data_IF_437734737009
#
_entry.id   IF_437734737009
#
_cell.length_a   1.000
_cell.length_b   1.000
_cell.length_c   1.000
_cell.angle_alpha   90.00
_cell.angle_beta   90.00
_cell.angle_gamma   90.00
#
_symmetry.space_group_name_H-M   'P 1'
#
loop_
_entity.id
_entity.type
_entity.pdbx_description
1 polymer ?
#
# COMPACT_ATOMS: atom_id res chain seq x y z
N UNK A 1 -27.38 -2.72 -5.85
CA UNK A 1 -27.39 -1.69 -6.53
C UNK A 1 -26.91 -2.50 -8.00
N UNK A 2 -27.47 -1.87 -9.07
CA UNK A 2 -26.86 -2.81 -10.43
C UNK A 2 -25.94 -2.08 -10.62
N UNK A 3 -24.42 -2.65 -11.27
CA UNK A 3 -23.49 -2.41 -11.30
C UNK A 3 -23.22 -1.40 -12.61
N UNK A 4 -22.67 -0.65 -12.53
CA UNK A 4 -22.05 0.45 -13.58
C UNK A 4 -21.39 0.49 -14.43
N UNK A 5 -21.07 0.31 -15.44
CA UNK A 5 -20.20 0.09 -16.68
C UNK A 5 -20.48 0.82 -17.53
N UNK A 6 -18.51 1.90 -17.53
CA UNK A 6 -18.29 2.68 -18.60
C UNK A 6 -18.14 1.82 -19.79
N UNK A 7 -17.86 2.55 -21.14
CA UNK A 7 -17.93 2.12 -22.52
C UNK A 7 -16.91 2.85 -23.20
N UNK A 8 -15.87 2.62 -23.23
CA UNK A 8 -14.78 3.22 -24.30
C UNK A 8 -14.81 2.77 -25.20
N UNK A 9 -15.34 3.64 -26.81
CA UNK A 9 -15.43 2.77 -27.74
C UNK A 9 -15.67 4.29 -28.79
N UNK A 10 -15.01 4.33 -30.05
CA UNK A 10 -15.17 5.63 -30.89
C UNK A 10 -16.30 5.10 -31.82
N UNK A 11 -16.85 4.22 -31.95
CA UNK A 11 -17.90 3.89 -33.09
C UNK A 11 -18.98 4.30 -32.13
N UNK A 12 -19.39 5.07 -32.83
CA UNK A 12 -20.97 5.71 -31.89
C UNK A 12 -22.12 4.23 -32.40
N UNK A 13 -22.07 3.79 -33.33
CA UNK A 13 -22.82 2.88 -33.31
C UNK A 13 -22.87 1.53 -32.77
N UNK A 14 -21.52 1.07 -32.20
CA UNK A 14 -21.20 0.06 -31.40
C UNK A 14 -21.12 0.43 -30.01
N UNK A 15 -21.15 1.55 -29.81
CA UNK A 15 -21.22 2.09 -28.41
C UNK A 15 -22.65 2.25 -28.24
N UNK A 16 -23.21 2.71 -28.92
CA UNK A 16 -24.99 2.48 -28.61
C UNK A 16 -25.42 1.14 -28.97
N UNK A 17 -24.58 0.38 -29.65
CA UNK A 17 -25.34 -1.16 -29.72
C UNK A 17 -24.99 -2.13 -28.30
N UNK A 18 -24.06 -1.27 -27.60
CA UNK A 18 -23.69 -1.95 -26.49
C UNK A 18 -24.06 -1.28 -25.16
N UNK A 19 -24.31 -0.10 -25.47
CA UNK A 19 -25.30 0.74 -24.15
C UNK A 19 -26.94 0.01 -23.90
N UNK A 20 -27.17 -0.37 -25.12
CA UNK A 20 -28.96 -1.21 -25.22
C UNK A 20 -28.82 -2.46 -24.59
N UNK A 21 -27.52 -2.94 -24.97
CA UNK A 21 -27.88 -4.33 -24.46
C UNK A 21 -27.42 -4.28 -23.26
N UNK A 22 -26.55 -3.73 -22.76
CA UNK A 22 -26.59 -3.18 -21.13
C UNK A 22 -27.30 -3.05 -20.29
N UNK A 23 -28.20 -2.08 -21.07
CA UNK A 23 -29.45 -1.36 -20.30
C UNK A 23 -30.80 -2.84 -19.95
N UNK A 24 -30.71 -3.36 -20.90
CA UNK A 24 -31.41 -4.84 -21.13
C UNK A 24 -31.44 -6.06 -20.23
N UNK A 25 -30.09 -5.75 -20.04
CA UNK A 25 -29.57 -6.77 -19.19
C UNK A 25 -29.32 -6.22 -17.35
N UNK A 26 -30.34 -5.06 -17.11
CA UNK A 26 -30.26 -4.54 -16.01
C UNK A 26 -28.96 -3.76 -15.75
N UNK A 27 -27.77 -3.36 -16.45
CA UNK A 27 -26.80 -3.02 -15.70
C UNK A 27 -26.84 -1.23 -15.76
N UNK A 28 -26.37 -0.62 -15.65
CA UNK A 28 -26.59 1.03 -15.66
C UNK A 28 -25.27 1.36 -16.34
N UNK A 29 -25.25 2.13 -17.30
CA UNK A 29 -24.11 2.65 -18.05
C UNK A 29 -23.76 3.92 -17.63
N UNK A 30 -22.59 3.88 -16.96
CA UNK A 30 -22.19 5.05 -16.39
C UNK A 30 -21.56 6.41 -17.61
N UNK A 31 -21.49 6.18 -18.28
CA UNK A 31 -20.85 7.09 -19.54
C UNK A 31 -20.44 6.04 -20.90
N UNK A 32 -19.88 6.89 -21.98
CA UNK A 32 -19.79 6.41 -23.15
C UNK A 32 -18.55 7.54 -23.63
N UNK A 33 -17.23 6.84 -23.46
CA UNK A 33 -16.04 7.88 -23.87
C UNK A 33 -15.85 7.67 -25.18
N UNK A 34 -15.62 8.24 -26.33
CA UNK A 34 -14.96 7.69 -27.71
C UNK A 34 -13.25 8.04 -27.76
N UNK A 35 -12.73 8.58 -26.73
CA UNK A 35 -11.51 9.00 -26.49
C UNK A 35 -10.73 9.09 -25.19
N UNK A 36 -9.38 9.09 -24.98
CA UNK A 36 -8.86 9.54 -24.01
C UNK A 36 -9.62 10.63 -22.65
N UNK A 37 -9.80 11.88 -23.31
CA UNK A 37 -10.01 13.01 -22.69
C UNK A 37 -11.31 12.95 -22.12
N UNK A 38 -12.32 12.13 -22.82
CA UNK A 38 -13.70 11.87 -22.00
C UNK A 38 -13.72 11.00 -21.26
N UNK A 39 -12.83 9.77 -21.89
CA UNK A 39 -12.60 8.92 -20.61
C UNK A 39 -12.14 8.77 -19.16
N UNK A 40 -11.23 10.08 -18.65
CA UNK A 40 -10.61 10.06 -17.84
C UNK A 40 -12.03 11.56 -17.07
N UNK A 41 -12.68 12.52 -17.72
CA UNK A 41 -13.48 13.33 -17.49
C UNK A 41 -15.09 12.66 -17.04
N UNK A 42 -15.15 11.28 -17.43
CA UNK A 42 -16.15 10.68 -16.74
C UNK A 42 -15.63 9.41 -15.24
N UNK A 43 -14.27 9.46 -15.23
CA UNK A 43 -13.97 9.29 -14.31
C UNK A 43 -14.01 9.71 -13.57
N UNK A 44 -13.81 10.78 -13.40
CA UNK A 44 -13.48 12.02 -12.01
C UNK A 44 -15.21 12.64 -11.65
N UNK A 45 -16.09 12.13 -12.58
CA UNK A 45 -17.80 12.02 -11.92
C UNK A 45 -17.49 11.21 -11.30
N UNK A 46 -17.58 9.93 -11.55
CA UNK A 46 -18.24 8.70 -11.26
C UNK A 46 -17.40 7.54 -11.17
N UNK A 47 -16.84 6.67 -10.36
CA UNK A 47 -16.01 5.24 -10.84
C UNK A 47 -17.33 4.61 -11.57
N UNK A 48 -16.99 3.39 -12.55
CA UNK A 48 -17.50 2.79 -12.88
C UNK A 48 -17.31 1.37 -11.96
N UNK A 49 -18.07 0.30 -12.16
CA UNK A 49 -17.87 -0.80 -11.28
C UNK A 49 -17.01 -2.04 -12.28
N UNK A 50 -17.14 -1.70 -13.84
CA UNK A 50 -16.52 -2.03 -15.25
C UNK A 50 -15.88 -1.34 -16.26
N UNK A 51 -14.98 -1.55 -16.90
CA UNK A 51 -15.04 -0.44 -17.96
C UNK A 51 -14.72 -1.79 -19.54
N UNK A 52 -15.74 -1.52 -20.06
CA UNK A 52 -15.70 -2.21 -21.27
C UNK A 52 -14.41 -1.00 -22.45
N UNK A 53 -13.42 -1.53 -22.63
CA UNK A 53 -12.31 -0.84 -23.54
C UNK A 53 -12.07 -1.51 -24.95
N UNK A 54 -12.56 -0.70 -26.44
CA UNK A 54 -11.67 -1.25 -27.14
C UNK A 54 -10.32 -0.92 -27.16
N UNK A 55 -9.64 -1.79 -27.52
CA UNK A 55 -8.27 -1.87 -27.82
C UNK A 55 -7.65 -0.69 -29.40
N UNK A 56 -8.71 -0.29 -29.79
CA UNK A 56 -8.35 0.12 -30.85
C UNK A 56 -9.28 1.54 -31.21
N UNK A 57 -8.41 2.77 -31.03
CA UNK A 57 -9.25 3.57 -30.71
C UNK A 57 -8.97 4.78 -31.68
N UNK A 58 -10.22 6.38 -32.24
CA UNK A 58 -9.58 6.92 -33.24
C UNK A 58 -8.49 8.13 -32.87
N UNK A 59 -7.94 7.99 -34.09
CA UNK A 59 -6.39 8.78 -33.94
C UNK A 59 -5.43 8.06 -33.71
N UNK A 60 -5.40 6.63 -33.82
CA UNK A 60 -4.52 5.06 -33.51
C UNK A 60 -4.29 5.57 -31.59
N UNK A 61 -5.09 5.98 -30.94
CA UNK A 61 -5.22 6.03 -29.56
C UNK A 61 -4.50 4.48 -29.14
N UNK A 62 -4.28 3.95 -28.24
CA UNK A 62 -4.01 2.68 -27.76
C UNK A 62 -4.81 2.60 -26.92
N UNK A 63 -6.05 1.65 -26.48
CA UNK A 63 -6.88 1.49 -25.41
C UNK A 63 -5.87 0.34 -24.53
N UNK A 64 -5.00 0.16 -24.63
CA UNK A 64 -3.96 -1.05 -24.09
C UNK A 64 -3.40 0.65 -23.50
N UNK A 65 -2.89 1.10 -23.74
CA UNK A 65 -2.26 2.11 -22.51
C UNK A 65 -3.09 2.98 -21.78
N UNK A 66 -4.14 3.29 -22.70
CA UNK A 66 -5.41 3.84 -21.44
C UNK A 66 -5.71 2.93 -20.84
N UNK A 67 -6.28 2.23 -20.54
CA UNK A 67 -6.11 0.77 -19.79
C UNK A 67 -4.84 0.97 -18.45
N UNK A 68 -3.55 0.51 -19.08
CA UNK A 68 -2.36 0.94 -18.24
C UNK A 68 -2.69 1.62 -17.03
N UNK A 69 -2.69 3.42 -18.14
CA UNK A 69 -2.97 4.80 -16.65
C UNK A 69 -4.13 4.82 -15.99
N UNK A 70 -5.19 4.25 -16.63
CA UNK A 70 -6.49 4.11 -15.53
C UNK A 70 -6.30 3.14 -14.30
N UNK A 71 -5.71 1.67 -14.66
CA UNK A 71 -5.54 0.23 -13.61
C UNK A 71 -4.40 0.85 -12.56
N UNK A 72 -3.56 2.09 -13.06
CA UNK A 72 -2.10 2.56 -12.17
C UNK A 72 -2.82 2.83 -11.41
N UNK A 73 -3.59 3.70 -11.47
CA UNK A 73 -4.20 5.08 -10.05
C UNK A 73 -5.61 4.34 -9.49
N UNK A 74 -6.49 3.48 -10.18
CA UNK A 74 -7.90 2.84 -9.96
C UNK A 74 -8.20 1.69 -10.28
N UNK A 75 -8.51 0.34 -8.93
CA UNK A 75 -8.76 -0.27 -8.88
C UNK A 75 -9.81 -0.76 -9.83
N UNK A 76 -9.98 -0.87 -11.03
CA UNK A 76 -11.30 -1.15 -11.33
C UNK A 76 -11.06 -2.01 -12.68
N UNK A 77 -11.84 -3.39 -12.99
CA UNK A 77 -11.82 -4.10 -13.58
C UNK A 77 -12.00 -4.12 -15.48
N UNK A 78 -11.10 -4.38 -15.83
CA UNK A 78 -11.30 -4.09 -17.68
C UNK A 78 -11.65 -4.96 -18.78
N UNK A 79 -12.36 -4.81 -19.47
CA UNK A 79 -13.01 -6.55 -20.25
C UNK A 79 -12.45 -5.56 -21.69
N UNK A 80 -11.67 -5.69 -22.72
CA UNK A 80 -11.77 -5.00 -23.66
C UNK A 80 -12.10 -6.05 -24.80
N UNK A 81 -12.71 -4.93 -25.98
CA UNK A 81 -13.85 -5.53 -26.97
C UNK A 81 -11.86 -5.11 -28.18
N UNK A 82 -12.20 -6.00 -28.99
CA UNK A 82 -11.33 -6.42 -30.27
C UNK A 82 -11.69 -6.95 -31.01
N UNK A 83 -11.44 -6.17 -32.40
CA UNK A 83 -11.68 -6.87 -33.80
C UNK A 83 -10.87 -7.86 -34.07
N UNK A 84 -9.69 -8.00 -33.72
CA UNK A 84 -8.27 -8.87 -34.32
C UNK A 84 -8.39 -10.21 -32.84
N UNK A 85 -8.08 -11.15 -33.60
CA UNK A 85 -7.50 -12.49 -32.79
C UNK A 85 -6.00 -12.54 -32.93
N UNK A 86 -5.24 -11.33 -33.68
CA UNK A 86 -3.61 -11.46 -33.38
C UNK A 86 -3.58 -11.65 -32.56
N UNK A 87 -2.17 -12.37 -31.93
CA UNK A 87 -1.64 -13.07 -31.15
C UNK A 87 -0.68 -11.68 -30.66
N UNK A 88 -0.21 -10.67 -31.30
CA UNK A 88 0.46 -9.91 -30.68
C UNK A 88 0.03 -8.31 -29.67
N UNK A 89 -1.22 -8.32 -30.52
CA UNK A 89 -2.61 -7.38 -29.32
C UNK A 89 -2.42 -7.91 -28.05
N UNK A 90 -2.66 -8.90 -27.96
CA UNK A 90 -3.56 -9.21 -26.99
C UNK A 90 -2.52 -9.96 -26.07
N UNK A 91 -0.74 -10.34 -26.84
CA UNK A 91 0.37 -10.54 -25.73
C UNK A 91 0.55 -8.68 -25.30
N UNK A 92 0.50 -8.18 -25.55
CA UNK A 92 0.46 -6.55 -24.97
C UNK A 92 -0.50 -6.57 -23.96
N UNK A 93 -1.73 -6.73 -24.20
CA UNK A 93 -2.70 -6.77 -23.24
C UNK A 93 -2.60 -7.47 -21.73
N UNK A 94 -2.18 -8.37 -22.18
CA UNK A 94 -1.41 -9.57 -21.39
C UNK A 94 -1.11 -9.09 -19.81
N UNK A 95 -0.23 -8.23 -19.90
CA UNK A 95 0.79 -7.04 -19.04
C UNK A 95 -0.01 -6.37 -17.91
N UNK A 96 -1.81 -6.27 -18.58
CA UNK A 96 -2.29 -5.49 -18.10
C UNK A 96 -3.60 -5.61 -17.30
N UNK A 97 -3.59 -7.49 -16.90
CA UNK A 97 -3.95 -8.70 -16.34
C UNK A 97 -5.74 -8.33 -16.71
N UNK A 98 -5.98 -8.32 -17.72
CA UNK A 98 -7.60 -7.45 -18.00
C UNK A 98 -8.72 -8.42 -17.35
N UNK A 99 -9.82 -8.36 -17.23
CA UNK A 99 -10.51 -9.81 -16.56
C UNK A 99 -11.26 -10.41 -17.58
N UNK A 100 -11.22 -9.95 -18.99
CA UNK A 100 -11.54 -10.53 -20.09
C UNK A 100 -11.55 -10.28 -21.38
N UNK A 101 -11.87 -10.51 -22.50
CA UNK A 101 -11.41 -10.41 -24.05
C UNK A 101 -13.14 -10.24 -24.68
N UNK A 102 -13.92 -9.83 -25.36
CA UNK A 102 -14.35 -9.87 -26.11
C UNK A 102 -14.47 -9.84 -27.44
N UNK A 103 -14.14 -10.78 -28.97
CA UNK A 103 -14.04 -10.30 -30.14
C UNK A 103 -15.22 -9.82 -30.63
N UNK A 104 -14.82 -8.84 -31.18
CA UNK A 104 -16.03 -8.08 -32.36
C UNK A 104 -16.40 -9.15 -34.09
N UNK A 105 -17.26 -9.63 -34.43
CA UNK A 105 -18.73 -9.52 -33.51
C UNK A 105 -18.91 -9.67 -32.71
N UNK A 106 -19.85 -9.84 -31.25
CA UNK A 106 -20.11 -10.59 -30.36
C UNK A 106 -21.79 -10.49 -30.20
N UNK A 107 -21.81 -11.56 -29.39
CA UNK A 107 -23.49 -12.12 -29.20
C UNK A 107 -23.60 -11.22 -27.75
N UNK A 108 -24.98 -11.15 -27.77
CA UNK A 108 -25.04 -10.49 -26.45
C UNK A 108 -24.76 -11.06 -24.88
N UNK A 109 -25.43 -12.60 -24.97
CA UNK A 109 -24.81 -13.60 -24.44
C UNK A 109 -23.09 -13.83 -23.82
N UNK A 110 -22.42 -13.43 -24.87
CA UNK A 110 -21.16 -13.40 -25.04
C UNK A 110 -20.20 -12.21 -24.08
N UNK A 111 -21.20 -10.66 -24.14
CA UNK A 111 -21.26 -10.26 -23.25
C UNK A 111 -21.61 -9.94 -21.97
N UNK A 112 -22.83 -10.61 -22.20
CA UNK A 112 -23.26 -10.96 -20.43
C UNK A 112 -22.56 -11.19 -19.66
N UNK A 113 -22.16 -12.95 -20.01
CA UNK A 113 -21.37 -13.56 -19.34
C UNK A 113 -19.75 -13.36 -18.84
N UNK A 114 -18.97 -12.19 -19.96
CA UNK A 114 -17.44 -12.20 -19.67
C UNK A 114 -17.94 -10.58 -19.04
N UNK A 115 -18.72 -10.07 -18.84
CA UNK A 115 -18.86 -8.82 -17.83
C UNK A 115 -19.37 -9.35 -16.41
N UNK A 116 -20.16 -10.61 -16.53
CA UNK A 116 -20.57 -11.20 -14.85
C UNK A 116 -19.38 -12.19 -14.37
N UNK A 117 -18.07 -12.74 -14.72
CA UNK A 117 -17.35 -13.61 -14.69
C UNK A 117 -16.19 -12.43 -14.22
N UNK A 118 -16.34 -11.30 -14.70
CA UNK A 118 -15.01 -9.97 -14.80
C UNK A 118 -15.29 -9.78 -13.35
N UNK A 119 -16.72 -9.23 -13.09
CA UNK A 119 -16.94 -8.58 -11.90
C UNK A 119 -16.84 -9.93 -10.89
N UNK A 120 -17.43 -10.74 -10.48
CA UNK A 120 -17.30 -11.69 -9.82
C UNK A 120 -15.74 -11.90 -9.74
N UNK A 121 -14.99 -12.29 -10.36
CA UNK A 121 -13.10 -12.48 -10.24
C UNK A 121 -12.52 -11.39 -9.47
N UNK A 122 -13.11 -10.13 -9.58
CA UNK A 122 -12.56 -9.07 -9.56
C UNK A 122 -12.88 -8.73 -7.99
N UNK A 123 -14.28 -9.09 -7.59
CA UNK A 123 -14.45 -8.84 -5.92
C UNK A 123 -14.10 -10.36 -5.54
N UNK A 124 -13.64 -11.11 -6.01
CA UNK A 124 -12.69 -12.84 -5.08
C UNK A 124 -11.42 -11.69 -4.78
N UNK A 125 -10.81 -11.43 -6.15
CA UNK A 125 -9.44 -11.04 -6.09
C UNK A 125 -9.22 -9.79 -4.76
N UNK A 126 -10.05 -8.64 -4.63
CA UNK A 126 -10.47 -8.18 -3.78
C UNK A 126 -10.52 -8.41 -2.80
N UNK A 127 -11.45 -9.36 -2.20
CA UNK A 127 -11.68 -9.97 -1.21
C UNK A 127 -10.18 -10.82 -0.93
N UNK A 128 -9.92 -11.38 -1.67
CA UNK A 128 -8.28 -12.10 -0.76
C UNK A 128 -7.47 -11.32 -0.59
N UNK A 129 -7.17 -9.89 -1.71
CA UNK A 129 -6.20 -9.18 -1.32
C UNK A 129 -6.22 -8.75 0.59
N UNK A 130 -7.67 -8.59 0.40
CA UNK A 130 -7.92 -7.32 1.83
C UNK A 130 -7.74 -8.68 2.68
N UNK A 131 -7.81 -9.68 2.56
CA UNK A 131 -7.68 -11.26 3.95
C UNK A 131 -6.18 -11.18 4.12
N UNK A 132 -5.45 -10.99 3.05
CA UNK A 132 -4.12 -11.38 2.82
C UNK A 132 -3.91 -9.63 4.06
N UNK A 133 -3.76 -8.83 3.50
CA UNK A 133 -3.38 -7.58 4.29
C UNK A 133 -4.07 -7.91 5.85
N UNK A 134 -4.87 -8.21 6.15
CA UNK A 134 -5.45 -8.62 7.31
C UNK A 134 -4.45 -9.59 8.42
N UNK A 135 -4.35 -10.94 7.43
CA UNK A 135 -3.45 -12.10 8.03
C UNK A 135 -1.91 -11.34 8.42
N UNK A 136 -1.18 -10.45 7.41
CA UNK A 136 -0.27 -9.87 7.78
C UNK A 136 0.00 -8.72 8.96
N UNK A 137 -1.18 -8.02 8.91
CA UNK A 137 -0.96 -7.54 10.23
C UNK A 137 -1.28 -8.30 11.69
N UNK A 138 -2.28 -9.41 11.41
CA UNK A 138 -2.29 -9.61 12.70
C UNK A 138 -0.88 -10.67 13.33
N UNK A 139 -0.14 -11.42 11.87
CA UNK A 139 1.18 -11.96 12.45
C UNK A 139 2.28 -11.15 12.55
N UNK A 140 2.56 -9.74 12.09
CA UNK A 140 2.77 -9.06 12.76
C UNK A 140 2.63 -8.46 14.69
N UNK A 141 1.44 -8.62 14.90
CA UNK A 141 1.15 -8.28 15.81
C UNK A 141 1.21 -9.20 16.76
N UNK A 142 1.37 -10.42 16.21
CA UNK A 142 1.66 -11.71 17.23
C UNK A 142 3.35 -11.73 17.13
N UNK A 143 3.75 -11.50 16.43
CA UNK A 143 5.18 -11.88 16.51
C UNK A 143 5.83 -10.59 17.03
N UNK A 144 5.20 -9.36 17.32
CA UNK A 144 5.82 -8.47 18.19
C UNK A 144 5.13 -8.97 20.15
N UNK A 145 4.05 -9.49 19.77
CA UNK A 145 3.76 -9.93 21.14
C UNK A 145 4.87 -11.16 21.66
N UNK A 146 5.31 -11.49 21.07
CA UNK A 146 6.31 -12.78 21.22
C UNK A 146 7.50 -12.33 21.89
N UNK A 147 8.17 -11.44 20.96
CA UNK A 147 9.19 -11.13 21.57
C UNK A 147 9.16 -9.84 22.71
N UNK A 148 7.83 -9.12 23.22
CA UNK A 148 7.45 -8.70 24.27
C UNK A 148 7.28 -9.60 25.25
N UNK A 149 7.24 -11.05 25.28
CA UNK A 149 6.99 -11.81 26.53
C UNK A 149 8.34 -12.85 26.55
N UNK A 150 8.94 -12.86 25.67
CA UNK A 150 10.67 -12.97 25.75
C UNK A 150 11.57 -12.35 26.31
N UNK A 151 11.23 -11.30 26.07
CA UNK A 151 12.08 -9.78 26.78
C UNK A 151 11.75 -9.87 28.32
N UNK A 152 10.69 -9.89 28.40
CA UNK A 152 9.71 -9.58 29.76
C UNK A 152 10.43 -10.80 30.79
N UNK A 153 10.48 -12.01 30.06
CA UNK A 153 11.52 -13.11 31.01
C UNK A 153 13.08 -13.51 31.08
N UNK A 154 13.18 -12.15 30.09
CA UNK A 154 14.98 -11.97 29.80
C UNK A 154 15.40 -10.48 30.08
N UNK A 155 16.48 -10.81 31.34
CA UNK A 155 16.72 -8.81 31.57
C UNK A 155 17.26 -8.26 30.28
N UNK A 156 17.68 -9.09 29.77
CA UNK A 156 17.96 -8.51 27.84
C UNK A 156 17.18 -7.84 27.24
N UNK A 157 17.12 -6.87 26.72
CA UNK A 157 16.46 -7.01 25.70
C UNK A 157 17.49 -6.78 24.31
N UNK A 158 16.86 -7.85 23.06
CA UNK A 158 17.20 -7.45 22.26
C UNK A 158 17.10 -6.75 21.00
N UNK A 159 18.04 -5.91 21.06
CA UNK A 159 18.03 -4.37 19.77
C UNK A 159 18.51 -5.11 18.64
N UNK A 160 17.74 -4.30 16.87
CA UNK A 160 18.49 -4.34 16.45
C UNK A 160 20.23 -4.24 15.73
N UNK A 161 20.29 -5.02 14.82
CA UNK A 161 22.14 -5.33 14.38
C UNK A 161 22.87 -6.32 15.79
N UNK A 162 22.19 -7.13 16.71
CA UNK A 162 22.92 -7.97 17.47
C UNK A 162 23.05 -7.01 18.75
N UNK A 163 22.71 -5.92 18.78
CA UNK A 163 22.67 -5.31 20.79
C UNK A 163 21.64 -5.84 21.28
N UNK A 164 22.33 -5.91 22.68
CA UNK A 164 21.65 -6.36 24.03
C UNK A 164 21.74 -4.98 24.99
N UNK A 165 20.80 -4.62 25.58
CA UNK A 165 20.34 -3.49 26.53
C UNK A 165 19.99 -4.84 28.01
N UNK A 166 20.93 -4.67 28.39
CA UNK A 166 20.72 -5.23 29.94
C UNK A 166 19.71 -4.18 30.47
N UNK A 167 18.48 -4.62 31.42
CA UNK A 167 17.46 -3.80 31.68
C UNK A 167 17.96 -3.40 33.59
N UNK A 168 18.90 -4.62 34.20
CA UNK A 168 18.91 -4.38 35.33
C UNK A 168 20.80 -3.48 35.37
N UNK A 169 21.23 -4.01 34.49
CA UNK A 169 22.90 -2.58 34.85
C UNK A 169 22.72 -2.04 33.98
N UNK A 170 21.72 -1.85 33.25
CA UNK A 170 21.36 -0.56 32.34
C UNK A 170 23.00 -0.05 31.41
N UNK A 171 23.28 -1.55 30.84
CA UNK A 171 24.44 -1.60 30.11
C UNK A 171 24.01 -1.84 28.57
N UNK A 172 24.36 -1.47 27.69
CA UNK A 172 24.16 -1.68 26.27
C UNK A 172 25.94 -2.55 25.80
N UNK A 173 25.12 -3.43 25.08
CA UNK A 173 26.20 -4.71 25.21
C UNK A 173 26.35 -4.91 23.15
N UNK A 174 27.45 -5.01 22.77
CA UNK A 174 27.03 -5.81 21.12
C UNK A 174 28.58 -6.90 21.07
N UNK A 175 28.22 -7.92 21.11
CA UNK A 175 28.88 -9.24 20.90
C UNK A 175 29.86 -9.72 22.09
N UNK A 176 28.51 -9.20 23.17
CA UNK A 176 29.49 -9.55 24.72
C UNK A 176 30.43 -8.50 25.39
N UNK A 177 30.53 -7.22 24.36
CA UNK A 177 31.00 -6.05 24.91
C UNK A 177 30.84 -4.95 25.00
N UNK A 178 30.48 -4.03 25.70
CA UNK A 178 29.94 -3.24 26.66
C UNK A 178 30.15 -1.64 25.97
N UNK A 179 29.26 -1.12 25.29
CA UNK A 179 29.04 -0.26 24.22
C UNK A 179 29.25 1.36 25.64
N UNK A 180 30.39 2.35 25.32
CA UNK A 180 30.42 2.91 26.51
C UNK A 180 29.14 4.05 26.35
N UNK A 181 28.57 4.10 27.24
CA UNK A 181 27.35 5.39 27.51
C UNK A 181 27.40 6.16 28.92
N UNK A 182 27.84 7.54 28.41
CA UNK A 182 27.57 8.27 29.51
C UNK A 182 26.34 8.13 30.56
N UNK A 183 25.82 9.00 31.50
CA UNK A 183 25.08 8.82 32.59
C UNK A 183 23.74 9.41 31.72
N UNK A 184 24.03 10.40 30.75
CA UNK A 184 22.78 11.08 30.34
C UNK A 184 22.37 10.09 28.94
N UNK A 185 23.24 9.33 28.31
CA UNK A 185 22.63 8.81 27.44
C UNK A 185 21.96 7.35 28.07
N UNK A 186 22.77 6.67 29.36
CA UNK A 186 22.22 5.37 29.75
C UNK A 186 20.78 5.64 30.28
N UNK A 187 20.27 7.21 30.66
CA UNK A 187 18.97 7.53 31.06
C UNK A 187 18.17 7.55 30.08
N UNK A 188 19.09 8.21 29.13
CA UNK A 188 17.84 7.90 27.71
C UNK A 188 17.52 7.02 26.68
N UNK A 189 18.85 5.41 26.95
CA UNK A 189 18.60 4.20 26.72
C UNK A 189 17.31 3.28 27.17
N UNK A 190 17.65 3.67 28.51
CA UNK A 190 16.95 2.81 29.59
C UNK A 190 15.36 3.59 29.32
N UNK A 191 15.27 4.86 28.90
CA UNK A 191 13.89 5.18 29.01
C UNK A 191 13.20 4.61 27.59
N UNK A 192 13.87 4.94 26.36
CA UNK A 192 13.00 3.97 25.02
C UNK A 192 13.27 2.57 25.28
N UNK A 193 14.47 2.23 25.80
CA UNK A 193 14.39 0.65 26.00
C UNK A 193 12.77 0.35 26.78
N UNK A 194 12.85 1.03 27.60
CA UNK A 194 11.64 0.59 28.81
C UNK A 194 10.31 0.76 28.15
N UNK A 195 10.48 1.73 26.68
CA UNK A 195 8.75 1.92 25.98
C UNK A 195 9.24 1.24 24.52
N UNK A 196 9.57 0.27 24.52
CA UNK A 196 10.69 -0.25 22.95
C UNK A 196 9.25 -0.81 22.23
N UNK A 197 8.56 -0.39 21.09
CA UNK A 197 8.08 -0.30 20.04
C UNK A 197 7.10 0.67 20.40
N UNK A 198 7.39 2.05 21.51
CA UNK A 198 6.59 3.18 20.94
C UNK A 198 7.14 3.99 20.85
N UNK A 199 6.81 5.41 20.50
CA UNK A 199 7.83 6.53 20.09
C UNK A 199 7.53 7.08 21.58
N UNK A 200 8.99 7.35 22.19
CA UNK A 200 9.07 8.91 23.69
C UNK A 200 8.92 9.95 23.03
N UNK A 201 7.82 10.64 23.03
CA UNK A 201 7.92 12.03 23.03
C UNK A 201 9.28 12.72 23.65
N UNK A 202 9.42 13.91 22.93
CA UNK A 202 10.91 14.72 23.08
C UNK A 202 10.52 15.44 24.40
N UNK A 203 9.54 16.15 24.88
CA UNK A 203 9.02 16.19 26.28
C UNK A 203 9.11 15.33 27.54
N UNK A 204 9.08 14.08 27.34
CA UNK A 204 9.27 12.78 28.27
C UNK A 204 10.78 12.44 28.26
N UNK A 205 11.16 12.57 26.80
CA UNK A 205 12.81 12.84 27.25
C UNK A 205 13.84 13.70 27.73
N UNK A 206 12.90 14.93 27.39
CA UNK A 206 13.64 15.97 28.30
C UNK A 206 13.57 16.05 29.84
N UNK A 207 12.44 15.81 30.24
CA UNK A 207 12.08 15.60 31.15
C UNK A 207 12.63 14.35 32.21
N UNK A 208 12.92 12.97 31.60
CA UNK A 208 13.28 12.30 32.16
C UNK A 208 14.63 12.19 32.33
N UNK A 209 15.91 12.40 31.26
CA UNK A 209 16.87 12.57 31.03
C UNK A 209 17.94 13.99 31.88
N UNK A 210 17.00 15.07 32.01
CA UNK A 210 17.25 15.96 32.81
C UNK A 210 17.12 16.60 33.78
N UNK A 211 16.08 15.45 34.49
CA UNK A 211 15.50 15.52 35.47
C UNK A 211 14.28 16.41 35.87
N UNK A 212 13.83 17.27 34.88
CA UNK A 212 13.27 17.91 34.50
C UNK A 212 13.61 19.41 34.43
N UNK A 213 14.77 19.50 34.68
CA UNK A 213 15.25 20.75 33.99
C UNK A 213 15.59 21.38 33.20
N UNK A 214 15.15 22.71 32.88
CA UNK A 214 15.00 22.97 31.32
C UNK A 214 16.35 23.39 30.41
N UNK A 215 16.31 22.84 29.76
CA UNK A 215 17.49 22.70 29.14
C UNK A 215 17.02 22.79 27.46
N UNK A 216 18.09 23.88 26.82
CA UNK A 216 17.97 24.82 25.51
C UNK A 216 18.36 23.67 24.21
N UNK A 217 17.18 23.91 23.43
CA UNK A 217 16.87 23.52 21.98
C UNK A 217 17.05 22.36 21.44
N UNK A 218 18.56 22.44 21.77
CA UNK A 218 20.01 21.75 21.23
C UNK A 218 20.29 20.36 22.10
N UNK A 219 19.83 20.62 23.24
CA UNK A 219 20.90 19.53 24.34
C UNK A 219 20.16 17.91 23.86
N UNK A 220 18.81 18.10 23.59
CA UNK A 220 18.91 16.23 23.12
C UNK A 220 18.96 16.34 21.52
N UNK A 221 18.94 17.33 20.70
CA UNK A 221 19.79 16.76 19.26
C UNK A 221 21.33 16.37 19.55
N UNK A 222 22.13 17.11 20.75
CA UNK A 222 23.28 16.90 20.71
C UNK A 222 23.84 15.19 21.65
N UNK A 223 22.70 15.04 22.39
CA UNK A 223 22.69 13.91 23.15
C UNK A 223 22.56 12.36 22.07
N UNK A 224 21.58 12.86 21.17
CA UNK A 224 20.89 11.82 19.79
C UNK A 224 22.82 11.83 19.24
N UNK A 225 22.97 12.87 18.57
CA UNK A 225 24.15 13.13 17.64
C UNK A 225 25.97 11.89 18.80
N UNK A 226 25.63 11.89 20.19
CA UNK A 226 26.88 11.11 20.83
C UNK A 226 26.51 9.93 20.72
N UNK A 227 25.32 9.46 20.95
CA UNK A 227 24.66 8.18 20.57
C UNK A 227 25.14 7.48 19.33
N UNK A 228 24.54 8.08 18.23
CA UNK A 228 24.74 7.63 16.99
C UNK A 228 26.05 8.13 16.64
N UNK A 229 27.21 8.60 17.55
CA UNK A 229 28.25 7.71 17.11
C UNK A 229 28.96 6.58 17.75
N UNK A 230 28.42 6.01 18.47
CA UNK A 230 28.25 4.72 19.53
C UNK A 230 27.64 3.28 18.61
N UNK A 231 26.64 3.83 17.77
CA UNK A 231 25.72 2.85 17.31
C UNK A 231 24.81 3.36 16.10
N UNK A 232 24.20 2.15 15.03
CA UNK A 232 24.35 2.74 13.69
C UNK A 232 23.11 3.45 14.05
N UNK A 233 22.57 4.35 12.80
CA UNK A 233 21.89 5.18 13.14
C UNK A 233 20.24 4.57 13.24
N UNK A 234 20.06 3.38 12.49
CA UNK A 234 18.80 2.94 12.33
C UNK A 234 18.65 2.10 13.75
N UNK A 235 18.95 2.31 14.97
CA UNK A 235 18.80 1.93 16.30
C UNK A 235 17.74 2.25 16.79
N UNK A 236 17.89 3.49 16.66
CA UNK A 236 17.53 4.69 17.54
C UNK A 236 16.90 5.50 16.19
N UNK A 237 15.37 5.55 15.94
CA UNK A 237 14.51 5.86 14.47
C UNK A 237 14.19 7.65 15.18
N UNK A 238 13.76 8.78 13.99
CA UNK A 238 13.42 9.87 14.96
C UNK A 238 12.38 10.29 13.53
N UNK A 239 11.32 10.64 14.89
CA UNK A 239 10.02 10.67 14.16
C UNK A 239 10.01 12.03 14.29
N UNK A 240 10.09 12.68 13.08
CA UNK A 240 10.17 14.45 12.77
C UNK A 240 9.06 14.94 13.87
N UNK A 241 9.23 15.77 14.68
CA UNK A 241 8.69 16.43 15.56
C UNK A 241 8.38 15.95 16.54
N UNK A 242 7.86 14.36 17.04
CA UNK A 242 7.33 13.88 17.74
C UNK A 242 8.14 13.10 19.33
N UNK A 243 9.02 12.51 18.52
CA UNK A 243 9.72 11.74 19.54
C UNK A 243 11.36 10.74 19.13
N UNK A 244 11.54 9.75 19.69
CA UNK A 244 12.25 8.95 19.19
C UNK A 244 11.71 7.16 19.12
N UNK A 245 12.47 6.35 18.87
CA UNK A 245 11.99 5.22 18.92
C UNK A 245 13.15 4.30 19.30
N UNK A 246 13.40 2.91 19.95
CA UNK A 246 14.72 2.18 19.88
C UNK A 246 13.32 1.34 18.39
N UNK A 247 14.48 0.29 17.84
CA UNK A 247 14.52 -0.59 16.88
C UNK A 247 15.43 -1.87 17.35
N UNK A 248 13.94 -3.42 17.68
CA UNK A 248 14.07 -4.60 18.06
C UNK A 248 14.79 -5.41 16.81
N UNK A 249 15.75 -6.49 17.50
CA UNK A 249 16.19 -6.87 16.56
C UNK A 249 14.94 -8.35 16.40
#
# INVERSE_FOLDING_TARGET
MKPGIMIVEDESIIALNIKEILLMQGYEVTGIAPDRASAFALLERRKPDLILMDITLKNREDGIELARNITADLEIPIVFLTANDKDKTIDRAIDIQPYGYILKPFKEAVLKTTIEIALKNFAANRNLSTKIDTIKHEYTTIQNRLLLEENAKSHFVRLKYGYLYDTQEDVLLLSGKEVPLNDKEKKFMRLVVKNFGQVVSVEQIENYVWDGELVGEGALRSLIFRIRQKVPKDLITCYSKIGYKVTLG
#
